data_IF_947391499154
#
_entry.id   IF_947391499154
#
_cell.length_a   1.000
_cell.length_b   1.000
_cell.length_c   1.000
_cell.angle_alpha   90.00
_cell.angle_beta   90.00
_cell.angle_gamma   90.00
#
_symmetry.space_group_name_H-M   'P 1'
#
loop_
_entity.id
_entity.type
_entity.pdbx_description
1 polymer ?
#
# COMPACT_ATOMS: atom_id res chain seq x y z
N UNK A 1 9.84 -5.60 9.41
CA UNK A 1 10.59 -6.28 8.40
C UNK A 1 10.40 -5.69 6.74
N UNK A 2 11.63 -4.62 6.10
CA UNK A 2 11.41 -4.40 4.70
C UNK A 2 11.04 -5.07 3.16
N UNK A 3 9.92 -4.78 2.93
CA UNK A 3 9.66 -5.61 1.56
C UNK A 3 9.66 -4.37 0.65
N UNK A 4 9.85 -4.67 -0.77
CA UNK A 4 9.26 -4.25 -2.08
C UNK A 4 8.13 -4.30 -2.31
N UNK A 5 7.14 -3.41 -2.42
CA UNK A 5 5.87 -2.62 -3.57
C UNK A 5 5.95 -3.03 -4.46
N UNK A 6 5.55 -4.13 -5.94
CA UNK A 6 5.76 -3.43 -7.59
C UNK A 6 4.72 -3.11 -7.83
N UNK A 7 4.66 -2.22 -8.94
CA UNK A 7 3.29 -1.53 -9.41
C UNK A 7 3.10 -2.18 -11.02
N UNK A 8 3.96 -2.79 -11.55
CA UNK A 8 4.27 -3.66 -12.78
C UNK A 8 4.09 -5.07 -12.98
N UNK A 9 4.48 -5.22 -14.12
CA UNK A 9 4.61 -7.10 -14.13
C UNK A 9 6.10 -7.25 -14.73
N UNK A 10 6.87 -5.91 -14.44
CA UNK A 10 8.38 -6.14 -15.28
C UNK A 10 8.98 -5.85 -14.60
N UNK A 11 9.02 -5.45 -12.94
CA UNK A 11 9.20 -5.37 -11.52
C UNK A 11 10.20 -4.58 -12.01
N UNK A 12 10.09 -3.21 -12.81
CA UNK A 12 10.81 -2.21 -12.73
C UNK A 12 10.49 -0.93 -11.95
N UNK A 13 9.34 -0.74 -11.44
CA UNK A 13 8.83 0.68 -10.76
C UNK A 13 8.56 -0.45 -9.06
N UNK A 14 8.90 0.08 -8.25
CA UNK A 14 8.78 -0.48 -7.02
C UNK A 14 9.09 0.73 -5.62
N UNK A 15 8.05 0.51 -4.78
CA UNK A 15 8.56 1.30 -3.48
C UNK A 15 9.02 0.24 -2.40
N UNK A 16 10.00 1.17 -1.71
CA UNK A 16 10.49 0.07 0.20
C UNK A 16 10.00 0.62 0.86
N UNK A 17 9.03 -0.35 1.68
CA UNK A 17 8.14 -0.16 3.25
C UNK A 17 8.87 -0.93 3.88
N UNK A 18 8.49 -0.26 5.07
CA UNK A 18 8.80 -1.26 6.69
C UNK A 18 7.66 -1.89 7.48
N UNK A 19 7.52 -2.59 7.23
CA UNK A 19 6.27 -2.90 7.65
C UNK A 19 6.17 -3.92 9.14
N UNK A 20 5.21 -4.28 10.30
CA UNK A 20 5.07 -5.04 11.24
C UNK A 20 5.17 -6.52 10.39
N UNK A 21 5.84 -7.95 11.25
CA UNK A 21 6.18 -8.80 10.52
C UNK A 21 4.69 -9.74 10.98
N UNK A 22 4.20 -9.05 11.54
CA UNK A 22 2.11 -9.97 11.50
C UNK A 22 1.39 -9.15 10.36
N UNK A 23 1.72 -8.25 9.61
CA UNK A 23 1.35 -7.51 8.20
C UNK A 23 2.09 -8.61 7.19
N UNK A 24 2.92 -8.95 7.04
CA UNK A 24 3.46 -9.53 6.30
C UNK A 24 2.60 -11.56 6.24
N UNK A 25 2.51 -11.97 7.58
CA UNK A 25 1.95 -13.03 7.58
C UNK A 25 0.48 -13.28 7.45
N UNK A 26 0.03 -12.10 6.89
CA UNK A 26 -1.55 -11.87 6.20
C UNK A 26 -1.70 -11.20 5.07
N UNK A 27 -0.28 -10.64 4.59
CA UNK A 27 -0.36 -9.56 3.99
C UNK A 27 -1.33 -9.46 2.44
N UNK A 28 -1.66 -11.13 2.00
CA UNK A 28 -2.36 -11.08 0.77
C UNK A 28 -3.64 -11.34 1.41
N UNK A 29 -4.57 -11.11 2.39
CA UNK A 29 -5.99 -10.65 2.75
C UNK A 29 -5.53 -9.33 2.99
N UNK A 30 -4.86 -8.85 3.88
CA UNK A 30 -4.44 -7.37 4.10
C UNK A 30 -4.61 -6.25 2.84
N UNK A 31 -4.13 -7.00 1.76
CA UNK A 31 -3.98 -6.60 0.71
C UNK A 31 -4.85 -6.32 -0.13
N UNK A 32 -6.06 -6.99 0.20
CA UNK A 32 -7.19 -7.37 -0.46
C UNK A 32 -8.62 -6.44 0.05
N UNK A 33 -8.11 -6.31 1.82
CA UNK A 33 -9.05 -5.26 1.98
C UNK A 33 -8.51 -3.79 2.05
N UNK A 34 -7.24 -3.16 1.75
CA UNK A 34 -6.90 -1.97 1.58
C UNK A 34 -7.30 -1.69 -0.18
N UNK A 35 -7.47 -2.49 -1.12
CA UNK A 35 -8.13 -2.50 -2.20
C UNK A 35 -9.52 -2.19 -2.06
N UNK A 36 -10.13 -3.23 -1.25
CA UNK A 36 -11.59 -2.88 -0.71
C UNK A 36 -12.06 -1.56 -0.38
N UNK A 37 -11.05 -0.89 0.28
CA UNK A 37 -10.94 0.33 1.03
C UNK A 37 -10.76 1.37 -0.37
N UNK A 38 -9.98 0.76 -1.25
CA UNK A 38 -9.25 1.95 -2.06
C UNK A 38 -10.24 2.28 -3.28
N UNK A 39 -10.89 1.01 -3.23
CA UNK A 39 -12.18 1.27 -5.14
C UNK A 39 -13.24 1.33 -4.28
N UNK A 40 -13.45 1.62 -2.98
CA UNK A 40 -15.11 1.81 -2.64
C UNK A 40 -15.15 3.53 -2.75
N UNK A 41 -16.65 3.69 -3.77
CA UNK A 41 -16.57 5.02 -4.31
C UNK A 41 -17.43 5.63 -3.37
N UNK A 42 -17.88 4.78 -2.31
CA UNK A 42 -18.25 5.74 -1.02
C UNK A 42 -17.33 6.50 -0.01
N UNK A 43 -16.29 5.89 -0.12
CA UNK A 43 -15.08 6.29 0.83
C UNK A 43 -14.92 7.70 0.12
N UNK A 44 -14.31 8.81 1.26
CA UNK A 44 -13.98 9.82 0.43
C UNK A 44 -12.44 9.85 0.81
N UNK A 45 -11.37 9.72 0.04
CA UNK A 45 -10.00 9.62 0.39
C UNK A 45 -9.27 10.56 -0.92
N UNK A 46 -8.07 11.35 -1.04
CA UNK A 46 -7.42 11.93 -1.88
C UNK A 46 -6.76 11.10 -3.23
N UNK A 47 -6.96 9.90 -3.04
CA UNK A 47 -6.47 8.88 -4.34
C UNK A 47 -7.39 8.85 -5.22
N UNK A 48 -8.84 9.46 -5.17
CA UNK A 48 -9.36 9.28 -6.43
C UNK A 48 -8.97 10.38 -7.42
N UNK A 49 -9.19 10.14 -8.14
CA UNK A 49 -9.18 10.66 -9.30
C UNK A 49 -10.65 10.94 -10.02
N UNK A 50 -10.86 12.00 -10.32
CA UNK A 50 -12.07 12.62 -10.43
C UNK A 50 -12.19 13.12 -11.45
N UNK A 51 -13.30 12.43 -12.64
CA UNK A 51 -13.57 13.45 -14.23
C UNK A 51 -15.13 13.59 -14.34
N UNK A 52 -15.29 14.66 -14.37
CA UNK A 52 -17.11 15.56 -15.04
C UNK A 52 -17.53 15.05 -13.15
N UNK A 53 -16.68 15.08 -12.77
CA UNK A 53 -17.56 14.94 -11.18
C UNK A 53 -17.62 13.45 -10.62
N UNK A 54 -17.03 12.76 -11.59
CA UNK A 54 -17.59 10.82 -10.96
C UNK A 54 -16.08 10.76 -10.71
N UNK A 55 -16.32 9.72 -9.72
CA UNK A 55 -15.02 9.15 -9.55
C UNK A 55 -14.88 8.08 -10.95
N UNK A 56 -13.51 8.09 -11.33
CA UNK A 56 -13.33 7.10 -12.17
C UNK A 56 -11.94 5.96 -12.08
N UNK A 57 -10.56 6.02 -11.49
CA UNK A 57 -9.74 5.23 -10.96
C UNK A 57 -9.05 6.24 -9.92
N UNK A 58 -7.99 5.17 -9.22
CA UNK A 58 -7.33 5.42 -8.26
C UNK A 58 -6.11 6.05 -8.75
N UNK A 59 -5.14 7.15 -8.54
CA UNK A 59 -4.04 7.11 -8.41
C UNK A 59 -2.98 7.05 -6.63
N UNK A 60 -2.32 6.28 -7.27
CA UNK A 60 -1.64 5.96 -5.59
C UNK A 60 -0.41 5.46 -5.30
N UNK A 61 0.77 5.39 -4.68
CA UNK A 61 1.23 4.10 -4.66
C UNK A 61 1.80 3.89 -3.18
N UNK A 62 2.49 3.21 -2.88
CA UNK A 62 2.89 2.25 -1.64
C UNK A 62 2.57 3.42 -0.31
N UNK A 63 2.69 4.62 -0.54
CA UNK A 63 2.03 5.84 0.60
C UNK A 63 0.84 5.52 0.92
N UNK A 64 0.10 4.82 0.17
CA UNK A 64 -1.35 4.91 0.21
C UNK A 64 -2.18 3.39 1.36
N UNK A 65 -1.24 2.39 0.69
CA UNK A 65 -1.28 1.29 1.44
C UNK A 65 -0.80 1.93 2.98
N UNK A 66 0.50 2.57 3.03
CA UNK A 66 1.27 3.11 4.27
C UNK A 66 -0.04 3.42 5.24
N UNK A 67 -0.46 4.42 4.30
CA UNK A 67 -1.39 5.50 5.38
C UNK A 67 -2.87 4.20 5.69
N UNK A 68 -3.17 3.47 4.99
CA UNK A 68 -4.38 2.55 5.10
C UNK A 68 -3.95 1.59 6.57
N UNK A 69 -2.87 1.48 6.19
CA UNK A 69 -2.00 0.69 7.37
C UNK A 69 -2.59 1.15 8.80
N UNK A 70 -1.94 2.43 8.70
CA UNK A 70 -1.60 2.71 10.07
C UNK A 70 -2.58 3.78 10.86
N UNK A 71 -3.80 3.97 9.52
CA UNK A 71 -5.25 4.23 10.33
C UNK A 71 -6.07 3.14 10.48
N UNK A 72 -6.13 2.27 9.79
CA UNK A 72 -7.21 1.12 9.83
C UNK A 72 -6.97 -0.18 10.37
N UNK A 73 -6.14 -0.81 9.92
CA UNK A 73 -5.76 -2.05 10.39
C UNK A 73 -4.77 -2.08 11.48
N UNK A 74 -3.47 -1.04 11.75
CA UNK A 74 -2.57 -1.11 13.04
C UNK A 74 -3.15 0.29 13.73
N UNK A 75 -4.15 0.27 13.55
CA UNK A 75 -4.51 2.06 14.21
C UNK A 75 -3.90 1.84 16.06
N UNK A 76 -4.34 0.21 16.67
CA UNK A 76 -3.88 0.21 17.95
C UNK A 76 -2.30 -0.14 18.07
N UNK A 77 -1.60 -1.14 17.12
CA UNK A 77 -0.43 -1.34 17.12
C UNK A 77 0.54 -0.03 17.59
N UNK A 78 1.50 -0.92 18.33
CA UNK A 78 3.05 0.07 18.56
C UNK A 78 3.75 0.15 17.42
N UNK A 79 3.84 -0.62 16.21
CA UNK A 79 4.08 -0.42 14.97
C UNK A 79 4.25 -0.34 14.13
N UNK A 80 4.19 0.67 13.70
CA UNK A 80 3.21 1.20 12.35
C UNK A 80 4.20 0.91 11.09
N UNK A 81 3.48 1.59 9.88
CA UNK A 81 4.36 1.02 8.35
C UNK A 81 5.04 2.72 7.88
N UNK A 82 5.89 2.36 7.49
CA UNK A 82 6.54 3.55 6.94
C UNK A 82 7.10 3.05 5.33
N UNK A 83 6.97 4.03 4.88
CA UNK A 83 7.57 4.41 3.43
C UNK A 83 9.38 4.82 3.60
N UNK A 84 9.98 4.20 2.70
CA UNK A 84 11.63 4.39 2.49
C UNK A 84 11.97 5.02 1.48
N UNK A 85 11.63 6.49 1.42
CA UNK A 85 11.83 6.61 -0.58
C UNK A 85 13.36 6.89 -0.56
N UNK A 86 14.66 6.57 0.54
CA UNK A 86 15.85 6.89 -0.18
C UNK A 86 16.31 5.17 0.04
N UNK A 87 15.69 4.11 0.08
CA UNK A 87 16.45 2.89 0.10
C UNK A 87 16.02 2.14 -1.36
N UNK A 88 17.15 1.74 -1.70
CA UNK A 88 16.94 0.91 -3.14
C UNK A 88 16.26 -0.25 -3.15
N UNK A 89 15.92 -0.66 -4.42
CA UNK A 89 15.25 -2.15 -4.29
C UNK A 89 16.67 -2.55 -4.18
N UNK A 90 16.45 -3.51 -3.09
CA UNK A 90 17.09 -4.81 -2.66
C UNK A 90 15.87 -6.26 -3.10
N UNK A 91 16.17 -6.51 -4.28
CA UNK A 91 15.52 -8.25 -4.95
C UNK A 91 15.49 -9.86 -4.23
N UNK A 92 16.14 -9.70 -2.97
CA UNK A 92 16.69 -10.70 -2.33
C UNK A 92 15.20 -10.37 -1.14
N UNK A 93 14.70 -9.28 -0.80
CA UNK A 93 13.73 -8.71 -0.12
C UNK A 93 12.69 -9.48 -0.72
N UNK A 94 11.70 -9.36 0.61
CA UNK A 94 9.97 -10.33 0.39
C UNK A 94 9.39 -9.32 -0.43
N UNK A 95 8.48 -9.74 -1.57
CA UNK A 95 7.62 -8.70 -2.48
C UNK A 95 6.39 -8.81 -2.60
N UNK A 96 5.80 -8.06 -2.79
CA UNK A 96 4.48 -7.99 -2.84
C UNK A 96 4.42 -6.88 -4.37
N UNK A 97 2.77 -7.58 -5.01
CA UNK A 97 1.98 -6.86 -6.42
C UNK A 97 1.55 -5.86 -5.67
N UNK A 98 0.70 -4.77 -6.63
CA UNK A 98 -0.17 -4.38 -6.48
C UNK A 98 -0.99 -4.12 -8.07
#
# INVERSE_FOLDING_TARGET
MVINVFFDELFEDADVIDIPESVWEEIENIKATFFKWLFNKKIIHKYWVTIDGEKKYCSYRAEAFVYWLNNFYLLNNNKKAICLDAEKIDYSRPKINF
#
